data_IF_142555877546
#
_entry.id   IF_142555877546
#
_cell.length_a   1.000
_cell.length_b   1.000
_cell.length_c   1.000
_cell.angle_alpha   90.00
_cell.angle_beta   90.00
_cell.angle_gamma   90.00
#
_symmetry.space_group_name_H-M   'P 1'
#
loop_
_entity.id
_entity.type
_entity.pdbx_description
1 polymer ?
#
# COMPACT_ATOMS: atom_id res chain seq x y z
N UNK A 1 5.20 20.95 5.72
CA UNK A 1 5.76 20.14 6.80
C UNK A 1 6.35 20.12 7.77
N UNK A 2 5.93 19.73 9.35
CA UNK A 2 6.47 19.97 10.73
C UNK A 2 7.54 18.31 10.33
N UNK A 3 8.41 18.64 11.21
CA UNK A 3 9.26 17.34 11.50
C UNK A 3 8.46 16.06 11.85
N UNK A 4 7.66 16.29 13.05
CA UNK A 4 6.72 15.47 13.68
C UNK A 4 5.94 14.69 12.73
N UNK A 5 5.12 16.02 12.03
CA UNK A 5 4.30 15.31 10.97
C UNK A 5 4.75 13.85 10.08
N UNK A 6 5.95 14.69 9.52
CA UNK A 6 7.22 13.92 8.70
C UNK A 6 7.31 12.12 9.36
N UNK A 7 7.44 12.85 10.53
CA UNK A 7 8.03 11.48 11.47
C UNK A 7 6.91 10.55 12.11
N UNK A 8 5.19 10.97 11.99
CA UNK A 8 4.40 9.91 12.17
C UNK A 8 4.19 9.69 10.65
N UNK A 9 4.27 10.18 9.50
CA UNK A 9 4.26 9.60 7.98
C UNK A 9 5.03 8.43 7.83
N UNK A 10 6.23 8.69 8.48
CA UNK A 10 6.99 7.20 7.97
C UNK A 10 6.98 6.14 8.91
N UNK A 11 6.38 6.54 10.46
CA UNK A 11 6.38 5.43 10.91
C UNK A 11 4.82 4.16 10.34
N UNK A 12 4.00 5.14 9.90
CA UNK A 12 2.64 4.50 9.55
C UNK A 12 2.72 4.09 7.78
N UNK A 13 4.20 4.80 7.25
CA UNK A 13 4.04 4.02 5.99
C UNK A 13 4.97 2.80 6.41
N UNK A 14 5.80 2.84 6.84
CA UNK A 14 6.42 1.45 7.04
C UNK A 14 5.93 0.46 7.36
N UNK A 15 4.74 0.86 8.77
CA UNK A 15 3.95 -0.13 9.47
C UNK A 15 2.97 -0.70 8.26
N UNK A 16 2.39 -0.27 7.49
CA UNK A 16 1.99 -0.40 6.54
C UNK A 16 2.58 -1.12 4.85
N UNK A 17 3.76 -0.72 5.11
CA UNK A 17 4.84 -1.56 3.81
C UNK A 17 5.49 -2.94 4.52
N UNK A 18 5.40 -2.95 5.67
CA UNK A 18 5.31 -4.19 6.42
C UNK A 18 4.38 -5.41 6.29
N UNK A 19 3.02 -4.89 5.85
CA UNK A 19 1.81 -5.50 6.11
C UNK A 19 1.92 -6.13 4.75
N UNK A 20 1.35 -7.49 4.96
CA UNK A 20 1.40 -8.27 3.51
C UNK A 20 -0.14 -7.85 3.10
N UNK A 21 0.15 -7.49 1.38
CA UNK A 21 -1.39 -7.13 1.21
C UNK A 21 -0.87 -8.15 -1.01
N UNK A 22 -1.73 -7.82 -1.70
CA UNK A 22 -1.99 -8.07 -2.79
C UNK A 22 -0.45 -8.58 -3.21
N UNK A 23 -0.13 -6.87 -3.83
CA UNK A 23 1.57 -7.00 -4.22
C UNK A 23 2.33 -7.38 -3.70
N UNK A 24 2.71 -7.59 -2.34
CA UNK A 24 3.78 -8.34 -1.73
C UNK A 24 3.56 -9.78 -1.27
N UNK A 25 2.00 -10.64 -1.46
CA UNK A 25 1.90 -11.74 -1.56
C UNK A 25 2.16 -12.44 -2.78
N UNK A 26 2.08 -11.35 -4.33
CA UNK A 26 2.17 -11.69 -5.77
C UNK A 26 4.13 -11.79 -6.08
N UNK A 27 4.57 -10.70 -5.34
CA UNK A 27 6.17 -10.94 -5.31
C UNK A 27 6.65 -12.49 -4.13
N UNK A 28 5.83 -12.66 -2.93
CA UNK A 28 6.55 -14.12 -2.52
C UNK A 28 6.24 -14.96 -3.65
N UNK A 29 4.98 -15.07 -3.95
CA UNK A 29 4.87 -16.01 -5.03
C UNK A 29 5.41 -16.68 -6.22
N UNK A 30 6.18 -15.32 -7.42
CA UNK A 30 7.19 -15.31 -8.08
C UNK A 30 8.25 -15.66 -7.47
N UNK A 31 8.56 -15.17 -6.50
CA UNK A 31 10.03 -15.91 -5.68
C UNK A 31 9.67 -17.52 -5.43
N UNK A 32 8.58 -17.83 -4.79
CA UNK A 32 8.64 -19.63 -4.70
C UNK A 32 8.85 -20.15 -5.86
N UNK A 33 7.72 -19.24 -6.96
CA UNK A 33 7.79 -20.22 -8.27
C UNK A 33 9.17 -20.41 -9.19
N UNK A 34 9.61 -19.14 -9.38
CA UNK A 34 10.38 -18.41 -10.49
C UNK A 34 11.66 -18.22 -9.63
N UNK A 35 11.93 -18.60 -8.45
CA UNK A 35 13.44 -17.89 -7.45
C UNK A 35 13.24 -16.58 -7.62
N UNK A 36 14.62 -16.41 -6.85
CA UNK A 36 15.06 -14.99 -6.23
C UNK A 36 15.15 -13.97 -7.77
N UNK A 37 15.01 -14.35 -8.95
CA UNK A 37 15.77 -13.61 -10.09
C UNK A 37 13.96 -12.63 -10.44
N UNK A 38 13.37 -14.02 -10.84
CA UNK A 38 11.40 -13.51 -11.09
C UNK A 38 10.89 -12.53 -9.63
N UNK A 39 11.31 -12.62 -8.81
CA UNK A 39 10.88 -12.05 -7.19
C UNK A 39 11.46 -10.38 -7.05
N UNK A 40 12.71 -10.79 -7.78
CA UNK A 40 13.10 -8.82 -8.07
C UNK A 40 12.50 -8.62 -9.29
N UNK A 41 12.61 -9.30 -10.28
CA UNK A 41 11.22 -8.34 -11.49
C UNK A 41 10.25 -7.81 -10.97
N UNK A 42 9.66 -9.02 -10.62
CA UNK A 42 8.42 -8.43 -9.66
C UNK A 42 8.18 -7.10 -8.78
N UNK A 43 9.07 -7.30 -7.97
CA UNK A 43 9.59 -5.85 -6.77
C UNK A 43 9.54 -4.92 -7.86
N UNK A 44 10.18 -4.41 -8.62
CA UNK A 44 10.20 -3.69 -9.41
C UNK A 44 9.14 -3.91 -10.42
N UNK A 45 8.38 -4.25 -10.88
CA UNK A 45 7.15 -4.16 -11.47
C UNK A 45 6.10 -3.84 -10.57
N UNK A 46 6.28 -4.06 -9.12
CA UNK A 46 5.28 -3.49 -8.20
C UNK A 46 5.73 -2.39 -7.80
N UNK A 47 7.00 -2.05 -7.77
CA UNK A 47 7.14 -0.29 -7.89
C UNK A 47 6.91 0.49 -8.92
N UNK A 48 7.02 0.23 -10.00
CA UNK A 48 6.64 0.87 -11.33
C UNK A 48 4.53 0.63 -11.42
N UNK A 49 4.10 0.04 -10.96
CA UNK A 49 2.67 0.07 -10.75
C UNK A 49 2.57 0.86 -9.55
N UNK A 50 2.99 0.53 -8.41
CA UNK A 50 3.28 1.84 -7.46
C UNK A 50 2.86 3.52 -7.95
N UNK A 51 4.13 3.71 -8.49
CA UNK A 51 4.11 5.18 -9.38
C UNK A 51 3.11 5.18 -10.12
N UNK A 52 2.00 4.57 -10.50
CA UNK A 52 0.79 4.97 -10.85
C UNK A 52 -0.31 5.44 -9.85
N UNK A 53 -0.37 5.39 -8.94
CA UNK A 53 -0.79 6.08 -7.65
C UNK A 53 -0.36 7.07 -7.59
N UNK A 54 0.79 7.51 -7.19
CA UNK A 54 1.79 8.32 -7.13
C UNK A 54 1.10 9.57 -7.86
N UNK A 55 1.27 9.31 -9.79
CA UNK A 55 0.95 10.22 -10.60
C UNK A 55 -0.81 10.76 -10.28
N UNK A 56 -1.39 9.57 -10.60
CA UNK A 56 -3.19 9.42 -10.57
C UNK A 56 -3.38 10.28 -8.87
N UNK A 57 -2.82 9.97 -7.99
CA UNK A 57 -3.14 10.77 -6.61
C UNK A 57 -2.80 12.56 -6.82
N UNK A 58 -1.51 12.35 -7.13
CA UNK A 58 -0.83 13.88 -7.26
C UNK A 58 -1.53 14.92 -8.14
N UNK A 59 -2.34 13.62 -9.62
CA UNK A 59 -3.45 14.88 -10.29
C UNK A 59 -4.98 15.15 -9.71
N UNK A 60 -5.31 14.04 -8.57
CA UNK A 60 -7.17 14.14 -8.41
C UNK A 60 -6.56 14.80 -7.03
N UNK A 61 -5.75 14.98 -6.05
CA UNK A 61 -5.34 15.67 -4.75
C UNK A 61 -5.25 17.15 -4.84
N UNK A 62 -4.78 17.20 -5.93
CA UNK A 62 -4.56 19.00 -6.61
C UNK A 62 -6.19 19.19 -7.17
N UNK A 63 -6.54 18.81 -8.04
CA UNK A 63 -8.16 19.13 -8.17
C UNK A 63 -9.09 18.97 -7.58
N UNK A 64 -9.43 18.06 -6.04
CA UNK A 64 -10.02 17.84 -5.21
C UNK A 64 -10.05 19.07 -4.34
N UNK A 65 -8.30 19.15 -3.71
CA UNK A 65 -8.28 20.60 -3.01
C UNK A 65 -8.55 22.15 -3.27
N UNK A 66 -8.60 21.88 -4.64
CA UNK A 66 -8.93 23.57 -5.39
C UNK A 66 -10.25 23.39 -5.28
N UNK A 67 -11.38 22.27 -5.50
CA UNK A 67 -12.58 22.51 -5.91
C UNK A 67 -13.55 22.16 -4.48
N UNK A 68 -13.10 21.82 -4.04
CA UNK A 68 -14.16 22.02 -2.40
C UNK A 68 -13.06 20.76 -1.14
N UNK A 69 -13.28 21.32 0.01
CA UNK A 69 -13.21 20.92 1.46
C UNK A 69 -13.48 19.81 1.42
N UNK A 70 -15.06 19.90 1.16
CA UNK A 70 -16.34 18.56 1.53
C UNK A 70 -15.89 17.71 0.49
N UNK A 71 -15.56 17.84 -0.92
CA UNK A 71 -15.23 16.91 -1.96
C UNK A 71 -14.00 15.93 -1.00
N UNK A 72 -13.05 16.64 -0.46
CA UNK A 72 -11.86 16.01 0.51
C UNK A 72 -12.22 15.00 1.31
N UNK A 73 -12.96 15.59 2.40
CA UNK A 73 -13.30 15.02 3.31
C UNK A 73 -14.62 13.86 2.97
N UNK A 74 -15.25 14.10 1.98
CA UNK A 74 -15.71 12.85 1.45
C UNK A 74 -15.27 11.65 0.94
N UNK A 75 -14.08 12.13 -0.05
CA UNK A 75 -12.57 11.16 -0.57
C UNK A 75 -12.19 10.15 0.99
N UNK A 76 -12.17 11.27 1.84
CA UNK A 76 -11.43 10.55 2.92
C UNK A 76 -11.90 9.10 3.44
N UNK A 77 -13.42 9.86 3.50
CA UNK A 77 -14.19 8.68 4.02
C UNK A 77 -14.44 7.40 3.62
N UNK A 78 -14.66 7.64 2.22
CA UNK A 78 -15.00 6.71 1.36
C UNK A 78 -13.40 5.90 1.31
N UNK A 79 -12.75 6.45 1.17
CA UNK A 79 -11.30 5.30 1.05
C UNK A 79 -10.85 4.74 2.36
N UNK A 80 -11.80 5.56 4.29
CA UNK A 80 -11.59 4.54 5.03
C UNK A 80 -12.58 3.60 5.03
N UNK A 81 -14.02 3.79 4.81
CA UNK A 81 -15.26 2.52 4.58
C UNK A 81 -14.16 1.36 3.85
N UNK A 82 -13.88 2.17 2.25
CA UNK A 82 -12.98 0.83 1.71
C UNK A 82 -11.88 0.26 2.22
N UNK A 83 -11.02 0.70 3.15
CA UNK A 83 -10.19 0.17 3.54
C UNK A 83 -10.85 -1.00 4.49
N UNK A 84 -11.67 -0.37 5.61
CA UNK A 84 -12.47 -1.37 6.45
C UNK A 84 -12.69 -3.01 5.83
N UNK A 85 -13.89 -2.63 4.95
CA UNK A 85 -14.20 -3.58 3.89
C UNK A 85 -13.11 -4.77 3.22
N UNK A 86 -12.16 -3.65 2.48
CA UNK A 86 -10.59 -4.65 2.26
C UNK A 86 -10.17 -5.42 3.52
N UNK A 87 -9.97 -4.77 4.95
CA UNK A 87 -9.34 -5.67 5.49
C UNK A 87 -10.68 -6.93 5.93
N UNK A 88 -12.17 -6.48 5.88
CA UNK A 88 -12.64 -8.02 6.57
C UNK A 88 -12.69 -8.73 5.08
N UNK A 89 -12.48 -8.05 4.27
CA UNK A 89 -12.75 -9.26 3.28
C UNK A 89 -11.76 -10.17 2.97
N UNK A 90 -9.96 -9.35 3.87
CA UNK A 90 -8.74 -10.35 3.42
C UNK A 90 -9.10 -11.08 4.36
N UNK A 91 -9.42 -10.89 5.74
CA UNK A 91 -9.65 -11.85 6.74
C UNK A 91 -10.26 -12.62 6.60
N UNK A 92 -11.52 -12.72 5.99
CA UNK A 92 -12.21 -13.65 5.36
C UNK A 92 -11.71 -14.73 4.15
N UNK A 93 -11.19 -14.35 3.25
CA UNK A 93 -10.44 -15.02 1.99
C UNK A 93 -9.41 -15.80 2.73
N UNK A 94 -8.76 -15.04 3.85
CA UNK A 94 -7.49 -16.04 4.26
C UNK A 94 -8.00 -17.59 4.33
N UNK A 95 -8.94 -17.72 4.54
CA UNK A 95 -8.99 -19.08 4.95
C UNK A 95 -9.35 -19.90 3.84
N UNK A 96 -9.67 -19.71 2.33
CA UNK A 96 -9.72 -20.06 1.10
C UNK A 96 -8.72 -20.42 0.20
N UNK A 97 -7.70 -19.41 0.86
CA UNK A 97 -6.13 -19.35 0.20
C UNK A 97 -5.67 -20.49 -0.01
N UNK A 98 -5.68 -21.12 -1.44
CA UNK A 98 -4.98 -22.67 -1.46
C UNK A 98 -3.51 -21.71 -2.25
N UNK A 99 -2.67 -21.86 -1.91
CA UNK A 99 -0.74 -21.50 -3.08
C UNK A 99 -1.35 -22.51 -4.52
N UNK A 100 -2.12 -21.49 -5.83
CA UNK A 100 -1.88 -22.05 -6.66
C UNK A 100 -0.33 -22.69 -7.12
N UNK A 101 -0.43 -23.57 -8.10
CA UNK A 101 1.12 -23.62 -8.37
C UNK A 101 1.15 -22.19 -9.51
N UNK A 102 2.10 -21.27 -8.90
CA UNK A 102 2.43 -20.42 -9.73
C UNK A 102 3.63 -21.18 -10.91
N UNK A 103 3.20 -21.13 -12.29
CA UNK A 103 4.22 -21.65 -13.00
C UNK A 103 5.62 -21.01 -13.04
N UNK A 104 6.60 -21.45 -13.13
CA UNK A 104 8.02 -21.13 -13.54
C UNK A 104 8.19 -20.33 -14.53
N UNK A 105 7.69 -18.69 -14.07
CA UNK A 105 7.59 -17.86 -15.30
C UNK A 105 8.44 -17.01 -15.51
N UNK A 106 8.86 -16.41 -16.81
CA UNK A 106 10.19 -15.75 -16.78
C UNK A 106 10.04 -14.64 -16.44
N UNK A 107 11.34 -13.36 -15.83
CA UNK A 107 11.37 -12.28 -15.56
C UNK A 107 10.77 -11.31 -16.01
N UNK A 108 10.57 -11.22 -17.58
CA UNK A 108 9.92 -10.15 -17.99
C UNK A 108 8.12 -10.03 -17.56
N UNK A 109 7.99 -11.41 -17.49
CA UNK A 109 6.16 -11.50 -17.80
C UNK A 109 6.29 -11.42 -16.22
N UNK A 110 6.83 -11.85 -15.00
CA UNK A 110 6.93 -11.54 -13.61
C UNK A 110 6.98 -9.70 -13.41
N UNK A 111 7.44 -9.30 -14.11
CA UNK A 111 7.63 -7.02 -13.89
C UNK A 111 6.48 -6.99 -14.55
N UNK A 112 6.18 -7.41 -15.49
CA UNK A 112 4.90 -6.76 -16.41
C UNK A 112 3.48 -7.19 -15.47
N UNK A 113 3.01 -8.26 -15.28
CA UNK A 113 2.48 -8.82 -14.09
C UNK A 113 2.38 -7.76 -12.77
N UNK A 114 3.60 -8.06 -11.92
CA UNK A 114 4.03 -6.63 -10.85
C UNK A 114 3.34 -5.38 -11.13
N UNK A 115 3.43 -5.03 -12.54
CA UNK A 115 2.53 -3.51 -12.74
C UNK A 115 1.57 -3.66 -12.38
N UNK A 116 0.86 -4.63 -13.16
CA UNK A 116 -0.44 -4.72 -13.42
C UNK A 116 -1.51 -5.07 -12.06
N UNK A 117 -0.33 -5.70 -11.36
CA UNK A 117 -1.17 -5.74 -9.75
C UNK A 117 -1.14 -4.67 -9.04
N UNK A 118 -0.05 -4.40 -8.98
CA UNK A 118 -0.09 -3.06 -7.76
C UNK A 118 -0.53 -1.86 -8.14
N UNK A 119 -0.71 -1.49 -9.89
CA UNK A 119 -1.60 -0.53 -10.21
C UNK A 119 -2.90 -0.61 -10.10
N UNK A 120 -3.40 -1.81 -9.82
CA UNK A 120 -4.51 -2.21 -9.54
C UNK A 120 -4.75 -2.83 -8.41
N UNK A 121 -3.96 -2.27 -7.46
CA UNK A 121 -3.73 -3.18 -6.02
C UNK A 121 -4.86 -2.61 -5.52
N UNK A 122 -5.75 -2.97 -4.45
CA UNK A 122 -7.20 -2.04 -3.70
C UNK A 122 -6.33 -1.47 -2.19
N UNK A 123 -5.85 -2.43 -1.95
CA UNK A 123 -4.82 -1.62 -0.78
C UNK A 123 -3.89 -0.20 -0.66
N UNK A 124 -2.95 -0.35 -1.88
CA UNK A 124 -2.23 0.60 -2.16
C UNK A 124 -3.38 1.96 -3.05
N UNK A 125 -4.16 1.57 -3.37
CA UNK A 125 -4.86 2.64 -3.90
C UNK A 125 -5.78 3.63 -2.52
N UNK A 126 -6.00 2.50 -2.06
CA UNK A 126 -7.12 3.15 -0.66
C UNK A 126 -5.72 3.83 0.23
N UNK A 127 -4.41 3.45 0.23
CA UNK A 127 -3.57 4.18 1.01
C UNK A 127 -3.48 5.38 0.18
N UNK A 128 -3.26 5.76 -1.05
CA UNK A 128 -2.44 7.06 -1.45
C UNK A 128 -3.99 7.61 -1.13
N UNK A 129 -4.87 6.98 -1.59
CA UNK A 129 -6.63 8.86 -1.51
C UNK A 129 -7.14 8.79 -0.18
N UNK A 130 -6.56 8.00 0.55
CA UNK A 130 -7.03 8.33 1.90
C UNK A 130 -6.32 8.49 2.78
N UNK A 131 -4.75 8.06 3.22
CA UNK A 131 -4.05 8.27 4.14
C UNK A 131 -2.72 9.54 3.61
N UNK A 132 -1.92 9.49 2.32
CA UNK A 132 -1.51 10.46 2.10
C UNK A 132 -1.90 11.57 1.84
N UNK A 133 -3.09 12.16 1.58
CA UNK A 133 -3.99 13.33 1.74
C UNK A 133 -3.64 13.93 2.93
N UNK A 134 -3.70 13.22 3.94
CA UNK A 134 -4.01 13.70 5.51
C UNK A 134 -2.30 14.63 6.19
N UNK A 135 -1.48 13.89 5.55
CA UNK A 135 -0.17 14.88 5.53
C UNK A 135 0.37 15.89 5.07
N UNK A 136 -0.69 16.35 3.77
CA UNK A 136 -0.44 17.32 3.12
C UNK A 136 -0.73 18.94 3.83
N UNK A 137 0.29 19.86 3.74
CA UNK A 137 0.04 21.14 4.12
C UNK A 137 -0.60 22.35 3.89
N UNK A 138 -1.91 22.44 3.28
CA UNK A 138 -1.99 23.05 2.16
C UNK A 138 -1.38 25.26 2.41
N UNK A 139 -1.61 24.95 3.41
CA UNK A 139 -0.36 26.23 4.00
C UNK A 139 1.08 26.59 3.39
N UNK A 140 1.49 25.62 3.18
CA UNK A 140 3.18 25.60 2.32
C UNK A 140 2.84 25.64 0.61
N UNK A 141 1.97 25.63 0.52
CA UNK A 141 1.69 25.06 -0.96
C UNK A 141 2.07 24.05 -1.63
N UNK A 142 1.83 24.07 -3.20
CA UNK A 142 2.08 22.92 -4.06
C UNK A 142 1.92 21.40 -3.45
N UNK A 143 0.36 21.49 -3.42
CA UNK A 143 0.01 19.87 -2.38
C UNK A 143 0.75 18.74 -3.79
N UNK A 144 0.79 19.01 -5.26
CA UNK A 144 1.11 18.16 -5.63
C UNK A 144 2.43 17.77 -5.76
N UNK A 145 3.47 18.40 -5.37
CA UNK A 145 4.57 18.08 -5.08
C UNK A 145 4.85 17.53 -3.43
N UNK A 146 3.97 17.75 -2.61
CA UNK A 146 3.84 16.90 -1.26
C UNK A 146 3.72 15.54 -1.57
N UNK A 147 2.48 15.67 -2.31
CA UNK A 147 1.89 14.25 -2.42
C UNK A 147 2.83 13.72 -3.29
N UNK A 148 3.62 13.97 -4.59
CA UNK A 148 4.61 13.24 -5.24
C UNK A 148 5.53 12.89 -3.87
N UNK A 149 6.22 13.53 -3.27
CA UNK A 149 7.70 13.55 -2.07
C UNK A 149 7.05 12.25 -1.43
N UNK A 150 5.77 12.26 -0.93
CA UNK A 150 5.77 11.36 0.13
C UNK A 150 4.92 9.86 -0.57
N UNK A 151 4.69 9.79 -1.66
CA UNK A 151 4.20 8.86 -2.70
C UNK A 151 5.50 7.92 -2.87
N UNK A 152 6.47 8.68 -3.22
CA UNK A 152 7.75 7.84 -3.54
C UNK A 152 8.38 7.56 -2.30
N UNK A 153 8.55 7.77 -1.16
CA UNK A 153 8.81 8.00 -0.19
C UNK A 153 7.77 6.41 0.03
N UNK A 154 6.55 6.56 -0.11
CA UNK A 154 6.21 5.28 0.13
C UNK A 154 6.15 3.96 -0.57
N UNK A 155 6.42 4.46 -1.91
CA UNK A 155 6.91 3.30 -2.92
C UNK A 155 8.28 2.71 -2.57
N UNK A 156 9.02 4.13 -2.33
CA UNK A 156 10.52 2.74 -1.55
C UNK A 156 10.27 2.71 -0.62
N UNK A 157 9.60 2.45 0.32
CA UNK A 157 8.88 1.59 1.89
C UNK A 157 8.60 0.24 1.18
N UNK A 158 7.85 0.72 0.12
CA UNK A 158 6.77 -0.97 -0.11
C UNK A 158 8.05 -2.05 -1.13
N UNK A 159 8.89 -0.95 -2.14
CA UNK A 159 9.95 -2.02 -2.65
C UNK A 159 11.05 -2.25 -1.75
N UNK A 160 10.93 -1.79 -0.63
CA UNK A 160 12.34 -2.04 -0.01
C UNK A 160 11.43 -3.48 1.03
N UNK A 161 10.69 -3.19 1.61
CA UNK A 161 10.07 -4.58 2.02
C UNK A 161 9.83 -5.72 1.43
N UNK A 162 9.23 -5.38 -0.15
CA UNK A 162 9.40 -6.75 -1.20
C UNK A 162 10.86 -7.13 -1.21
N UNK A 163 12.17 -6.69 -0.93
CA UNK A 163 12.56 -6.96 -1.84
C UNK A 163 13.70 -8.18 -0.34
N UNK A 164 12.77 -7.67 1.07
CA UNK A 164 13.22 -8.06 2.08
C UNK A 164 12.10 -9.95 2.15
N UNK A 165 11.31 -9.30 1.53
CA UNK A 165 10.23 -10.44 1.16
C UNK A 165 10.82 -11.67 0.15
N UNK A 166 11.44 -11.35 -1.30
CA UNK A 166 12.11 -11.92 -2.23
C UNK A 166 13.30 -12.72 -1.09
N UNK A 167 14.41 -11.94 -0.27
CA UNK A 167 15.01 -12.73 0.32
C UNK A 167 14.79 -13.36 1.25
N UNK A 168 14.05 -13.59 1.78
CA UNK A 168 13.43 -14.33 3.06
C UNK A 168 12.50 -15.45 2.18
N UNK A 169 11.70 -15.25 1.11
CA UNK A 169 10.79 -16.25 0.31
C UNK A 169 12.19 -17.14 -0.27
N UNK A 170 13.15 -16.70 -0.94
CA UNK A 170 14.13 -17.26 -1.87
C UNK A 170 14.91 -18.56 -0.96
N UNK A 171 15.69 -17.90 0.14
CA UNK A 171 15.93 -18.67 1.45
C UNK A 171 15.19 -19.84 2.04
N UNK A 172 14.00 -19.42 2.69
CA UNK A 172 13.09 -19.77 3.31
C UNK A 172 12.30 -21.07 1.92
N UNK A 173 12.50 -21.63 0.94
CA UNK A 173 11.45 -21.66 0.07
C UNK A 173 10.98 -23.34 0.04
N UNK A 174 11.88 -24.29 0.25
CA UNK A 174 11.46 -25.43 0.97
C UNK A 174 10.93 -25.41 2.00
N UNK A 175 10.61 -24.87 2.98
CA UNK A 175 9.96 -25.00 4.31
C UNK A 175 8.91 -23.76 4.24
N UNK A 176 8.48 -22.80 3.31
CA UNK A 176 7.21 -22.42 3.54
C UNK A 176 6.56 -22.86 2.55
N UNK A 177 6.63 -23.24 1.70
CA UNK A 177 5.84 -24.34 0.80
C UNK A 177 4.86 -25.01 1.48
N UNK A 178 5.63 -25.63 2.61
CA UNK A 178 5.24 -26.70 3.08
C UNK A 178 4.19 -26.03 4.42
N UNK A 179 4.33 -24.63 4.81
CA UNK A 179 3.37 -24.31 6.24
C UNK A 179 2.12 -23.43 5.52
N UNK A 180 1.38 -23.54 4.81
CA UNK A 180 -0.02 -23.05 4.61
C UNK A 180 -0.97 -22.50 6.04
N UNK A 181 -0.57 -23.04 6.87
CA UNK A 181 -1.27 -22.01 7.92
C UNK A 181 -0.39 -20.99 8.67
N UNK A 182 1.04 -21.19 8.19
CA UNK A 182 1.47 -19.69 9.04
C UNK A 182 1.43 -18.92 7.57
N UNK A 183 1.17 -19.18 6.68
CA UNK A 183 0.44 -17.88 5.28
C UNK A 183 -0.96 -17.60 5.31
N UNK A 184 -1.69 -18.64 5.98
CA UNK A 184 -2.96 -18.28 6.35
C UNK A 184 -3.30 -16.94 7.37
N UNK A 185 -2.50 -17.13 8.73
CA UNK A 185 -2.13 -16.33 9.46
C UNK A 185 -1.98 -15.17 8.94
N UNK A 186 -0.87 -14.83 8.48
CA UNK A 186 -0.63 -13.84 8.27
C UNK A 186 -1.31 -12.87 7.57
N UNK A 187 -2.02 -13.41 6.47
CA UNK A 187 -3.32 -13.09 5.40
C UNK A 187 -4.64 -12.34 6.65
N UNK A 188 -4.85 -12.93 7.47
CA UNK A 188 -5.79 -12.93 8.95
C UNK A 188 -5.17 -11.54 9.20
N UNK A 189 -3.94 -11.89 10.14
CA UNK A 189 -3.49 -10.69 10.61
C UNK A 189 -3.49 -9.25 10.08
N UNK A 190 -2.77 -9.42 8.63
CA UNK A 190 -2.32 -8.58 7.55
C UNK A 190 -4.45 -7.61 7.07
N UNK A 191 -5.42 -8.38 7.39
CA UNK A 191 -6.85 -8.30 6.92
C UNK A 191 -7.59 -7.34 8.00
N UNK A 192 -7.07 -7.53 9.85
CA UNK A 192 -7.36 -7.31 10.93
C UNK A 192 -6.63 -5.82 10.68
N UNK A 193 -5.43 -5.50 10.37
CA UNK A 193 -4.68 -4.20 10.74
C UNK A 193 -5.11 -3.34 9.58
N UNK A 194 -5.56 -3.80 8.45
CA UNK A 194 -5.99 -2.72 7.14
C UNK A 194 -7.29 -2.43 7.29
N UNK A 195 -8.49 -3.41 8.25
CA UNK A 195 -9.62 -2.83 8.79
C UNK A 195 -9.20 -1.43 9.56
N UNK A 196 -8.58 -2.08 10.66
CA UNK A 196 -8.02 -1.07 11.59
C UNK A 196 -7.24 0.03 11.41
N UNK A 197 -7.06 0.35 10.60
CA UNK A 197 -6.07 1.54 9.78
C UNK A 197 -7.69 2.24 8.97
N UNK A 198 -8.19 2.03 8.21
CA UNK A 198 -9.89 2.15 8.15
C UNK A 198 -10.16 2.95 8.69
N UNK A 199 -10.43 1.95 10.39
CA UNK A 199 -11.54 2.16 11.08
C UNK A 199 -10.94 4.23 11.44
N UNK A 200 -9.61 3.82 12.20
CA UNK A 200 -8.45 4.92 12.64
C UNK A 200 -8.96 6.17 11.72
N UNK A 201 -8.61 6.02 10.17
CA UNK A 201 -8.69 7.11 9.53
C UNK A 201 -10.32 7.92 9.66
N UNK A 202 -11.30 7.11 9.67
CA UNK A 202 -12.52 7.35 9.55
C UNK A 202 -12.77 8.05 11.30
N UNK A 203 -12.10 7.95 12.12
CA UNK A 203 -12.74 8.36 13.56
C UNK A 203 -11.55 9.77 13.79
N UNK A 204 -10.55 10.30 12.43
CA UNK A 204 -9.35 11.10 12.70
C UNK A 204 -9.96 12.18 12.30
N UNK A 205 -10.06 13.00 13.44
CA UNK A 205 -10.68 14.33 12.77
C UNK A 205 -9.17 15.56 12.44
N UNK A 206 -9.92 16.06 11.46
CA UNK A 206 -8.64 16.87 11.02
C UNK A 206 -8.43 17.58 12.17
N UNK A 207 -6.98 18.36 12.18
CA UNK A 207 -6.83 19.16 13.18
C UNK A 207 -7.15 20.82 12.75
N UNK A 208 -7.84 20.83 13.99
CA UNK A 208 -8.45 22.65 13.77
C UNK A 208 -7.32 23.03 12.82
N UNK A 209 -7.52 23.76 11.74
CA UNK A 209 -6.73 24.53 11.63
C UNK A 209 -7.15 25.84 12.12
N UNK A 210 -6.01 26.36 13.09
CA UNK A 210 -6.22 27.80 13.71
C UNK A 210 -6.67 28.48 13.47
N UNK A 211 -8.25 29.44 13.92
CA UNK A 211 -8.73 29.73 13.37
C UNK A 211 -7.87 31.12 13.37
N UNK A 212 -7.45 31.82 12.31
CA UNK A 212 -6.78 32.98 12.22
C UNK A 212 -7.90 34.25 12.32
N UNK A 213 -7.99 34.33 14.07
CA UNK A 213 -8.66 35.73 14.79
C UNK A 213 -8.49 36.54 13.68
N UNK A 214 -9.43 37.36 13.74
CA UNK A 214 -9.18 38.89 12.85
C UNK A 214 -8.10 39.93 13.50
#
# INVERSE_FOLDING_TARGET
MSGANLSLFLLAALAIAAIPGPGMFYVAARTLSGGRQAGIASTFGTALGGLVHVVAGALGVSAIILASAQLFTLLKLIGALYLVWLGIRTFREATKWVPEPVGAVGTERAFREGIVVEALNPKTAAFFLAFIPQFLDPAAGYPALQFIALGLISVTLNTSADVIVVMVAASARATLVRRPVFIQRLRQGSGLFIAGLGLSFALARRPASGAIAP
#
